data_IF_288927078150
#
_entry.id   IF_288927078150
#
_cell.length_a   1.000
_cell.length_b   1.000
_cell.length_c   1.000
_cell.angle_alpha   90.00
_cell.angle_beta   90.00
_cell.angle_gamma   90.00
#
_symmetry.space_group_name_H-M   'P 1'
#
loop_
_entity.id
_entity.type
_entity.pdbx_description
1 polymer ?
#
# COMPACT_ATOMS: atom_id res chain seq x y z
N UNK A 1 40.79 18.40 14.08
CA UNK A 1 39.57 17.26 14.70
C UNK A 1 38.50 17.65 13.16
N UNK A 2 38.48 16.39 12.92
CA UNK A 2 37.58 16.30 11.62
C UNK A 2 36.47 15.90 11.85
N UNK A 3 35.40 17.02 11.33
CA UNK A 3 34.20 16.60 11.53
C UNK A 3 33.57 16.07 9.76
N UNK A 4 33.40 14.68 9.71
CA UNK A 4 32.69 14.12 8.63
C UNK A 4 31.46 14.25 8.90
N UNK A 5 31.09 14.97 8.55
CA UNK A 5 29.51 15.36 8.28
C UNK A 5 28.84 14.20 6.59
N UNK A 6 28.88 12.97 7.70
CA UNK A 6 27.84 12.15 6.67
C UNK A 6 26.10 12.46 6.19
N UNK A 7 26.41 12.73 5.44
CA UNK A 7 25.03 13.32 4.19
C UNK A 7 24.46 11.64 4.17
N UNK A 8 23.95 11.05 5.09
CA UNK A 8 23.01 10.39 4.93
C UNK A 8 21.59 10.12 3.89
N UNK A 9 22.14 10.31 2.54
CA UNK A 9 20.76 10.16 2.07
C UNK A 9 20.56 9.16 1.93
N UNK A 10 19.42 9.03 2.85
CA UNK A 10 19.04 7.79 3.09
C UNK A 10 17.80 7.79 1.63
N UNK A 11 18.83 6.89 0.73
CA UNK A 11 17.96 6.37 -0.14
C UNK A 11 16.80 5.97 -0.13
N UNK A 12 15.38 6.47 -0.64
CA UNK A 12 13.86 6.18 -0.48
C UNK A 12 14.28 4.82 -1.01
N UNK A 13 14.70 4.04 0.17
CA UNK A 13 14.45 2.61 -0.88
C UNK A 13 12.82 2.27 -1.37
N UNK A 14 12.72 2.18 -2.69
CA UNK A 14 11.26 2.32 -3.27
C UNK A 14 10.76 1.23 -2.15
N UNK A 15 9.71 1.38 -1.68
CA UNK A 15 9.06 0.72 -0.56
C UNK A 15 8.10 -0.33 -1.43
N UNK A 16 8.85 -1.27 -1.43
CA UNK A 16 8.06 -2.55 -2.16
C UNK A 16 6.48 -2.69 -0.70
N UNK A 17 5.38 -1.96 -1.94
CA UNK A 17 4.04 -1.65 -0.82
C UNK A 17 4.16 -3.59 -0.44
N UNK A 18 4.18 -3.57 0.91
CA UNK A 18 3.71 -5.50 1.26
C UNK A 18 1.97 -5.17 1.88
N UNK A 19 1.55 -6.37 0.83
CA UNK A 19 0.31 -6.45 1.05
C UNK A 19 0.02 -6.87 2.89
N UNK A 20 -0.91 -6.16 3.01
CA UNK A 20 -1.55 -6.54 4.53
C UNK A 20 -1.95 -8.25 4.46
N UNK A 21 -2.66 -8.59 3.92
CA UNK A 21 -3.75 -9.55 3.64
C UNK A 21 -2.76 -10.98 3.53
N UNK A 22 -1.73 -10.50 2.46
CA UNK A 22 -0.76 -12.08 2.36
C UNK A 22 0.48 -12.03 2.89
N UNK A 23 0.57 -10.88 3.01
CA UNK A 23 2.27 -10.26 4.20
C UNK A 23 3.76 -10.72 2.63
N UNK A 24 3.49 -10.43 1.71
CA UNK A 24 4.36 -10.20 0.39
C UNK A 24 4.65 -9.04 -0.09
N UNK A 25 5.85 -8.56 -0.08
CA UNK A 25 5.92 -7.39 -1.23
C UNK A 25 5.70 -7.58 -2.63
N UNK A 26 5.16 -6.82 -3.07
CA UNK A 26 4.73 -6.38 -4.62
C UNK A 26 4.89 -5.20 -4.93
N UNK A 27 5.74 -5.55 -6.47
CA UNK A 27 5.65 -4.23 -7.03
C UNK A 27 5.09 -2.83 -7.05
N UNK A 28 3.28 -3.75 -6.88
CA UNK A 28 2.45 -2.79 -7.12
C UNK A 28 1.14 -3.58 -5.91
N UNK A 29 0.81 -2.06 -5.29
CA UNK A 29 -0.54 -2.81 -3.85
C UNK A 29 -1.16 -1.28 -4.39
N UNK A 30 -2.68 -1.54 -3.85
CA UNK A 30 -3.51 -0.59 -3.31
C UNK A 30 -3.29 0.10 -2.30
N UNK A 31 -2.72 1.37 -1.81
CA UNK A 31 -2.29 2.11 -0.58
C UNK A 31 -3.34 2.91 -0.50
N UNK A 32 -4.01 2.49 1.11
CA UNK A 32 -4.86 3.59 1.37
C UNK A 32 -4.35 4.44 2.63
N UNK A 33 -4.45 5.37 2.67
CA UNK A 33 -4.05 6.48 3.71
C UNK A 33 -3.99 6.08 5.00
N UNK A 34 -4.70 5.42 5.47
CA UNK A 34 -4.55 4.58 6.84
C UNK A 34 -3.71 3.70 7.21
N UNK A 35 -3.17 3.66 5.92
CA UNK A 35 -1.70 2.24 6.16
C UNK A 35 -1.56 1.05 5.56
N UNK A 36 -3.15 0.88 5.21
CA UNK A 36 -3.30 -0.51 4.45
C UNK A 36 -2.87 -0.47 3.15
N UNK A 37 -2.58 -1.18 2.67
CA UNK A 37 -1.95 -2.03 1.66
C UNK A 37 -1.97 -3.40 0.83
N UNK A 38 -2.92 -3.40 -0.09
CA UNK A 38 -3.26 -4.95 -0.64
C UNK A 38 -2.86 -4.70 -2.00
N UNK A 39 -2.65 -6.04 -2.57
CA UNK A 39 -2.25 -6.67 -3.74
C UNK A 39 -3.54 -6.71 -4.72
N UNK A 40 -3.23 -6.81 -6.16
CA UNK A 40 -4.11 -6.70 -7.11
C UNK A 40 -4.86 -8.07 -7.01
N UNK A 41 -3.89 -9.13 -6.51
CA UNK A 41 -4.67 -10.65 -6.23
C UNK A 41 -5.64 -10.25 -5.27
N UNK A 42 -5.32 -10.10 -3.73
CA UNK A 42 -5.84 -10.52 -2.51
C UNK A 42 -7.29 -9.27 -2.83
N UNK A 43 -7.25 -8.12 -3.44
CA UNK A 43 -8.01 -7.43 -4.10
C UNK A 43 -8.80 -7.85 -4.70
N UNK A 44 -8.14 -9.00 -6.00
CA UNK A 44 -9.50 -9.54 -7.00
C UNK A 44 -10.08 -10.57 -6.53
N UNK A 45 -9.85 -10.86 -5.25
CA UNK A 45 -10.20 -12.03 -4.69
C UNK A 45 -11.46 -11.70 -3.69
N UNK A 46 -11.30 -10.57 -3.10
CA UNK A 46 -11.87 -10.13 -1.82
C UNK A 46 -12.95 -8.87 -2.68
N UNK A 47 -12.71 -9.09 -4.12
CA UNK A 47 -13.25 -7.79 -4.84
C UNK A 47 -15.03 -7.18 -4.78
N UNK A 48 -16.10 -9.23 -4.23
CA UNK A 48 -16.99 -8.96 -4.54
C UNK A 48 -17.74 -8.76 -2.91
N UNK A 49 -16.99 -8.49 -2.11
CA UNK A 49 -16.87 -8.01 -0.67
C UNK A 49 -16.58 -6.55 -0.30
N UNK A 50 -15.34 -6.13 -0.77
CA UNK A 50 -14.79 -5.32 -0.79
C UNK A 50 -14.86 -3.82 -1.48
N UNK A 51 -15.47 -4.13 -2.97
CA UNK A 51 -16.04 -3.24 -3.99
C UNK A 51 -17.06 -3.16 -4.31
N UNK A 52 -17.75 -1.49 -4.35
CA UNK A 52 -19.38 -2.46 -4.85
C UNK A 52 -19.38 -1.50 -6.75
N UNK A 53 -18.53 -1.13 -7.48
CA UNK A 53 -18.81 -1.01 -8.67
C UNK A 53 -16.85 -0.20 -9.04
N UNK A 54 -17.21 1.19 -9.31
CA UNK A 54 -16.25 2.20 -9.48
C UNK A 54 -15.21 2.45 -8.10
N UNK A 55 -15.51 2.05 -6.97
CA UNK A 55 -15.06 2.43 -5.95
C UNK A 55 -14.17 1.00 -5.02
N UNK A 56 -13.51 1.18 -4.29
CA UNK A 56 -13.10 0.34 -3.30
C UNK A 56 -12.97 0.67 -2.27
N UNK A 57 -13.41 -0.36 -1.15
CA UNK A 57 -13.42 0.13 0.14
C UNK A 57 -12.44 -0.74 1.01
N UNK A 58 -12.16 0.69 1.43
CA UNK A 58 -10.15 -0.21 2.93
C UNK A 58 -11.39 -1.23 3.91
N UNK A 59 -10.85 -2.47 3.81
CA UNK A 59 -11.27 -3.25 4.95
C UNK A 59 -11.00 -2.84 6.50
N UNK A 60 -9.89 -1.66 6.67
CA UNK A 60 -9.30 -1.42 8.04
C UNK A 60 -10.12 -0.18 8.57
N UNK A 61 -10.35 0.91 7.38
CA UNK A 61 -10.84 2.18 7.81
C UNK A 61 -12.26 2.16 7.02
N UNK A 62 -12.28 1.28 6.42
CA UNK A 62 -14.22 1.34 5.60
C UNK A 62 -14.03 2.56 4.86
N UNK A 63 -12.68 3.49 4.68
CA UNK A 63 -13.07 4.49 3.57
C UNK A 63 -13.07 4.21 2.17
N UNK A 64 -13.97 4.61 1.57
CA UNK A 64 -13.72 4.35 0.10
C UNK A 64 -13.56 5.21 -0.67
N UNK A 65 -12.45 5.02 -1.59
CA UNK A 65 -11.49 4.90 -2.81
C UNK A 65 -12.18 4.92 -3.78
N UNK A 66 -12.62 5.71 -4.71
CA UNK A 66 -13.48 6.38 -6.22
C UNK A 66 -11.95 6.09 -7.22
N UNK A 67 -12.45 4.47 -7.73
CA UNK A 67 -10.96 4.62 -8.93
C UNK A 67 -11.24 5.35 -10.31
N UNK A 68 -10.96 6.75 -10.57
CA UNK A 68 -10.94 7.65 -11.82
C UNK A 68 -9.79 6.87 -12.48
#
# INVERSE_FOLDING_TARGET
MTNNAQDTRRRRRKKNNTCHCCKKDFPFCWSCTCGFAICPDCFTENKWGISNGPTWICPDCERVHMME
#
